data_IF_442400487465
#
_entry.id   IF_442400487465
#
_cell.length_a   1.000
_cell.length_b   1.000
_cell.length_c   1.000
_cell.angle_alpha   90.00
_cell.angle_beta   90.00
_cell.angle_gamma   90.00
#
_symmetry.space_group_name_H-M   'P 1'
#
loop_
_entity.id
_entity.type
_entity.pdbx_description
1 polymer ?
#
# COMPACT_ATOMS: atom_id res chain seq x y z
N UNK A 1 6.70 -18.21 5.63
CA UNK A 1 7.07 -17.16 5.93
C UNK A 1 8.82 -17.52 6.59
N UNK A 2 9.44 -16.59 6.47
CA UNK A 2 10.96 -16.48 6.64
C UNK A 2 10.99 -16.46 8.54
N UNK A 3 11.97 -17.46 9.04
CA UNK A 3 12.10 -17.17 10.64
C UNK A 3 12.80 -16.33 11.41
N UNK A 4 13.59 -15.56 9.87
CA UNK A 4 14.19 -14.35 10.50
C UNK A 4 13.76 -12.93 10.02
N UNK A 5 12.47 -13.06 9.46
CA UNK A 5 11.30 -12.17 9.24
C UNK A 5 11.74 -11.47 7.73
N UNK A 6 12.66 -11.93 6.66
CA UNK A 6 12.55 -11.49 5.55
C UNK A 6 11.28 -11.83 4.72
N UNK A 7 10.91 -11.01 3.81
CA UNK A 7 10.16 -11.35 2.48
C UNK A 7 11.00 -12.34 1.69
N UNK A 8 9.89 -13.37 1.44
CA UNK A 8 10.65 -14.62 0.65
C UNK A 8 9.67 -15.47 -0.26
N UNK A 9 9.72 -15.91 -0.95
CA UNK A 9 8.68 -16.43 -2.02
C UNK A 9 7.89 -15.66 -3.03
N UNK A 10 8.65 -15.18 -3.54
CA UNK A 10 8.10 -14.11 -4.98
C UNK A 10 7.50 -14.78 -6.18
N UNK A 11 6.13 -15.23 -6.01
CA UNK A 11 5.02 -15.78 -6.58
C UNK A 11 4.08 -14.81 -7.52
N UNK A 12 2.92 -14.57 -7.06
CA UNK A 12 2.02 -13.77 -7.47
C UNK A 12 1.41 -12.70 -6.43
N UNK A 13 2.58 -11.90 -6.33
CA UNK A 13 3.02 -10.53 -5.45
C UNK A 13 2.65 -9.61 -6.50
N UNK A 14 2.86 -7.93 -6.07
CA UNK A 14 2.48 -6.73 -6.71
C UNK A 14 2.11 -5.85 -5.96
N UNK A 15 2.80 -4.57 -6.62
CA UNK A 15 3.27 -3.59 -5.79
C UNK A 15 1.47 -2.91 -6.16
N UNK A 16 1.12 -2.15 -5.33
CA UNK A 16 -0.54 -1.29 -5.77
C UNK A 16 0.06 0.06 -6.71
N UNK A 17 -1.24 -0.33 -7.82
CA UNK A 17 -1.08 0.83 -8.49
C UNK A 17 -2.21 1.64 -8.13
N UNK A 18 -3.53 1.55 -7.95
CA UNK A 18 -4.55 2.31 -7.67
C UNK A 18 -4.75 1.96 -6.09
N UNK A 19 -5.12 2.59 -4.88
CA UNK A 19 -5.10 2.03 -3.91
C UNK A 19 -6.26 1.68 -3.28
N UNK A 20 -6.37 0.49 -2.69
CA UNK A 20 -7.29 -0.09 -2.94
C UNK A 20 -7.05 -1.04 -1.11
N UNK A 21 -8.23 -0.97 -0.05
CA UNK A 21 -7.80 -1.77 1.14
C UNK A 21 -8.38 -3.41 0.52
N UNK A 22 -8.87 -3.85 -0.06
CA UNK A 22 -9.03 -5.24 -0.32
C UNK A 22 -8.17 -5.52 -1.75
N UNK A 23 -7.11 -4.77 -2.03
CA UNK A 23 -6.24 -5.62 -2.86
C UNK A 23 -5.67 -6.40 -2.71
N UNK A 24 -6.25 -7.57 -3.76
CA UNK A 24 -5.01 -8.77 -3.76
C UNK A 24 -4.28 -9.00 -5.27
N UNK A 25 -3.18 -9.81 -5.23
CA UNK A 25 -2.69 -9.76 -6.06
C UNK A 25 -2.57 -11.24 -6.61
N UNK A 26 -3.26 -12.38 -5.85
CA UNK A 26 -2.92 -13.27 -6.49
C UNK A 26 -4.41 -13.91 -7.30
N UNK A 27 -4.53 -14.26 -8.08
CA UNK A 27 -5.29 -14.30 -8.64
C UNK A 27 -6.55 -15.70 -8.41
N UNK A 28 -5.38 -16.71 -7.48
CA UNK A 28 -6.10 -17.73 -7.05
C UNK A 28 -6.95 -17.93 -5.55
N UNK A 29 -6.30 -16.63 -4.80
CA UNK A 29 -6.85 -15.71 -3.82
C UNK A 29 -8.26 -15.42 -3.82
N UNK A 30 -9.34 -16.04 -4.02
CA UNK A 30 -10.64 -15.67 -4.43
C UNK A 30 -11.42 -15.45 -2.99
N UNK A 31 -11.09 -15.59 -1.59
CA UNK A 31 -11.53 -15.56 -1.19
C UNK A 31 -11.03 -13.97 -0.11
N UNK A 32 -9.80 -13.43 -0.65
CA UNK A 32 -9.65 -12.25 0.10
C UNK A 32 -8.54 -12.27 1.11
N UNK A 33 -8.27 -13.76 1.34
CA UNK A 33 -7.26 -14.13 2.75
C UNK A 33 -5.98 -13.60 2.85
N UNK A 34 -5.47 -13.15 1.79
CA UNK A 34 -4.05 -12.22 1.52
C UNK A 34 -4.26 -10.96 1.37
N UNK A 35 -5.35 -10.50 1.02
CA UNK A 35 -5.68 -9.28 0.68
C UNK A 35 -4.94 -8.40 1.52
N UNK A 36 -4.52 -6.72 0.68
CA UNK A 36 -3.47 -5.74 1.49
C UNK A 36 -3.79 -5.56 2.70
N UNK A 37 -5.24 -5.68 3.54
CA UNK A 37 -5.62 -5.19 4.59
C UNK A 37 -5.72 -6.62 5.53
N UNK A 38 -5.63 -7.42 5.25
CA UNK A 38 -5.50 -8.85 5.81
C UNK A 38 -3.73 -9.56 6.15
N UNK A 39 -3.14 -9.02 5.66
CA UNK A 39 -1.73 -8.94 5.81
C UNK A 39 -1.26 -9.09 7.49
N UNK A 40 -1.74 -7.73 8.07
CA UNK A 40 -0.95 -7.86 9.36
C UNK A 40 -1.66 -9.37 10.42
N UNK A 41 -2.56 -9.66 9.89
CA UNK A 41 -3.69 -10.34 11.09
C UNK A 41 -3.40 -11.74 10.43
N UNK A 42 -3.36 -12.14 9.34
CA UNK A 42 -2.60 -13.05 8.66
C UNK A 42 -1.06 -13.18 9.22
N UNK A 43 -0.42 -12.57 9.28
CA UNK A 43 1.36 -12.15 10.14
C UNK A 43 0.78 -13.00 11.56
N UNK A 44 0.33 -12.41 12.65
CA UNK A 44 -0.27 -13.05 13.60
C UNK A 44 -0.48 -14.00 13.97
N UNK A 45 -1.23 -14.48 12.73
CA UNK A 45 -2.14 -16.13 12.98
C UNK A 45 -1.13 -16.88 12.43
N UNK A 46 0.05 -16.48 11.13
CA UNK A 46 1.10 -17.44 11.28
C UNK A 46 2.21 -17.66 12.34
N UNK A 47 2.46 -16.59 13.17
CA UNK A 47 2.85 -16.49 14.36
C UNK A 47 2.59 -17.44 15.56
N UNK A 48 1.56 -17.63 15.85
CA UNK A 48 0.56 -18.45 16.18
C UNK A 48 0.32 -19.62 15.75
N UNK A 49 0.75 -19.97 14.23
CA UNK A 49 0.59 -21.35 13.80
C UNK A 49 2.17 -21.95 14.41
N UNK A 50 2.94 -21.22 14.20
CA UNK A 50 4.45 -21.62 14.91
C UNK A 50 4.69 -21.42 16.37
N UNK A 51 3.79 -20.62 16.91
CA UNK A 51 3.97 -20.80 18.82
C UNK A 51 3.52 -22.81 19.16
N UNK A 52 2.22 -23.00 18.19
CA UNK A 52 1.98 -24.39 18.24
C UNK A 52 2.95 -25.34 18.13
N UNK A 53 3.83 -24.83 17.37
CA UNK A 53 5.06 -26.29 16.79
C UNK A 53 5.60 -25.96 17.77
N UNK A 54 6.29 -25.22 18.63
CA UNK A 54 7.43 -24.79 19.57
C UNK A 54 6.99 -24.96 21.09
N UNK A 55 5.48 -24.80 21.23
CA UNK A 55 5.31 -25.30 22.77
C UNK A 55 5.08 -26.90 22.87
N UNK A 56 4.88 -27.41 21.50
CA UNK A 56 4.96 -28.85 21.46
C UNK A 56 6.09 -29.84 21.65
N UNK A 57 6.93 -28.77 20.45
CA UNK A 57 8.23 -29.58 20.91
C UNK A 57 9.43 -28.64 22.38
N UNK A 58 8.67 -28.12 22.47
CA UNK A 58 9.28 -28.03 24.23
C UNK A 58 8.61 -28.99 25.24
N UNK A 59 7.51 -29.13 25.09
CA UNK A 59 6.94 -30.19 26.18
C UNK A 59 7.27 -31.75 25.38
N UNK A 60 7.69 -32.26 24.56
CA UNK A 60 8.46 -32.84 23.99
C UNK A 60 9.84 -33.37 24.71
N UNK A 61 10.34 -32.00 24.68
CA UNK A 61 11.70 -32.00 24.98
C UNK A 61 11.90 -32.03 26.53
N UNK A 62 10.70 -31.05 27.12
CA UNK A 62 11.08 -31.11 28.58
C UNK A 62 10.53 -32.13 29.66
N UNK A 63 9.46 -33.29 29.24
CA UNK A 63 8.32 -33.80 30.29
C UNK A 63 9.05 -35.48 29.70
N UNK A 64 8.90 -36.14 31.20
CA UNK A 64 9.31 -37.33 31.51
C UNK A 64 8.09 -38.26 30.24
N UNK A 65 8.71 -39.67 29.78
CA UNK A 65 7.68 -40.41 29.03
C UNK A 65 6.90 -40.81 29.65
N UNK A 66 6.62 -41.13 30.82
CA UNK A 66 5.36 -41.08 31.95
C UNK A 66 4.41 -39.34 31.83
N UNK A 67 5.24 -38.46 31.80
CA UNK A 67 4.31 -37.42 31.86
C UNK A 67 3.62 -37.33 30.16
N UNK A 68 4.42 -37.68 29.10
CA UNK A 68 3.91 -37.98 27.91
C UNK A 68 2.57 -38.71 27.83
N UNK A 69 2.11 -39.97 28.65
CA UNK A 69 1.40 -40.72 28.70
C UNK A 69 0.08 -39.90 29.32
N UNK A 70 0.18 -39.24 30.63
CA UNK A 70 -0.66 -38.71 30.90
C UNK A 70 -0.94 -37.22 30.09
N UNK A 71 -2.83 -37.89 29.71
CA UNK A 71 -3.35 -36.98 28.38
C UNK A 71 -3.96 -35.75 29.38
N UNK A 72 -4.08 -35.80 30.69
CA UNK A 72 -4.31 -34.75 31.45
C UNK A 72 -3.37 -33.56 31.30
N UNK A 73 -2.33 -34.40 32.27
CA UNK A 73 -1.23 -33.25 32.48
C UNK A 73 -0.42 -32.81 31.37
N UNK A 74 -0.60 -33.01 30.12
CA UNK A 74 -0.21 -32.81 28.70
C UNK A 74 -1.45 -32.03 28.37
N UNK A 75 -2.43 -31.70 28.44
CA UNK A 75 -3.32 -31.17 27.64
C UNK A 75 -3.16 -30.27 28.78
N UNK A 76 -3.44 -30.02 30.15
CA UNK A 76 -2.95 -28.65 31.24
C UNK A 76 -1.85 -27.84 30.70
N UNK A 77 -0.56 -28.22 30.31
CA UNK A 77 0.97 -27.96 30.49
C UNK A 77 0.40 -27.06 29.07
N UNK A 78 0.15 -27.96 28.15
CA UNK A 78 -0.10 -27.36 26.77
C UNK A 78 -0.72 -25.87 26.79
N UNK A 79 -1.66 -26.30 27.65
CA UNK A 79 -3.01 -24.82 27.45
C UNK A 79 -2.31 -23.77 28.25
N UNK A 80 -1.29 -23.75 29.27
CA UNK A 80 -1.18 -23.10 30.21
C UNK A 80 0.47 -22.35 28.82
N UNK A 81 0.95 -23.14 28.54
CA UNK A 81 2.35 -22.75 27.47
C UNK A 81 1.91 -21.72 26.10
N UNK A 82 0.60 -22.23 25.82
CA UNK A 82 0.01 -21.72 24.52
C UNK A 82 -0.68 -20.46 24.66
N UNK A 83 -1.23 -20.31 26.32
CA UNK A 83 -1.90 -18.70 26.93
C UNK A 83 -0.68 -17.80 26.98
N UNK A 84 0.68 -18.45 27.55
CA UNK A 84 1.51 -17.42 27.55
C UNK A 84 1.64 -17.25 26.71
N UNK A 85 2.10 -17.86 25.22
CA UNK A 85 2.65 -17.30 23.99
C UNK A 85 1.49 -16.47 23.41
N UNK A 86 0.57 -16.76 23.65
CA UNK A 86 -0.71 -15.55 22.91
C UNK A 86 -1.15 -14.79 23.56
N UNK A 87 -0.68 -14.29 24.81
CA UNK A 87 -0.66 -13.11 25.93
C UNK A 87 0.93 -12.28 25.44
N UNK A 88 2.01 -12.93 24.94
CA UNK A 88 2.78 -12.19 24.21
C UNK A 88 2.55 -11.87 22.82
N UNK A 89 1.82 -12.55 22.06
CA UNK A 89 1.70 -12.04 20.64
C UNK A 89 0.77 -11.03 20.56
N UNK A 90 -0.34 -10.96 21.28
CA UNK A 90 -1.40 -9.76 21.29
C UNK A 90 -1.28 -8.59 22.19
N UNK A 91 0.44 -8.63 23.40
CA UNK A 91 0.28 -7.88 23.61
C UNK A 91 1.81 -6.60 22.78
N UNK A 92 2.74 -8.23 21.84
CA UNK A 92 3.61 -7.78 21.27
C UNK A 92 3.58 -7.55 19.37
N UNK A 93 3.01 -8.24 19.64
CA UNK A 93 2.84 -8.20 17.84
C UNK A 93 2.09 -7.22 17.47
N UNK A 94 0.94 -6.86 17.40
CA UNK A 94 0.49 -5.84 16.84
C UNK A 94 0.37 -4.79 17.73
N UNK A 95 0.84 -4.26 18.69
CA UNK A 95 1.97 -2.92 19.34
C UNK A 95 2.57 -2.90 18.67
N UNK A 96 3.74 -3.46 18.44
CA UNK A 96 4.89 -3.14 17.71
C UNK A 96 4.43 -3.01 15.96
N UNK A 97 3.70 -3.69 15.07
CA UNK A 97 3.31 -3.83 13.81
C UNK A 97 2.95 -2.29 13.56
N UNK A 98 1.79 -1.92 14.50
CA UNK A 98 1.29 0.04 15.05
C UNK A 98 2.55 0.44 14.93
N UNK A 99 3.26 0.42 16.38
CA UNK A 99 4.23 2.03 16.15
C UNK A 99 5.21 1.52 15.12
N UNK A 100 5.71 0.80 14.25
CA UNK A 100 6.28 0.45 13.34
C UNK A 100 5.54 1.43 11.91
N UNK A 101 4.41 0.75 11.83
CA UNK A 101 3.46 1.87 10.37
C UNK A 101 3.11 2.73 11.04
N UNK A 102 2.39 3.62 11.83
CA UNK A 102 2.84 4.61 12.43
C UNK A 102 3.76 5.33 11.79
N UNK A 103 5.36 5.45 12.46
CA UNK A 103 6.44 5.64 12.56
C UNK A 103 6.51 5.83 11.13
N UNK A 104 6.77 4.59 10.05
CA UNK A 104 6.81 4.66 8.97
C UNK A 104 5.71 5.83 7.59
N UNK A 105 4.57 5.68 8.29
CA UNK A 105 3.33 6.71 7.73
C UNK A 105 4.03 8.20 8.06
N UNK A 106 4.42 8.49 9.55
CA UNK A 106 5.07 9.74 9.78
C UNK A 106 6.03 10.18 8.48
N UNK A 107 6.81 9.58 8.36
CA UNK A 107 7.82 9.72 7.57
C UNK A 107 7.45 10.03 6.06
N UNK A 108 6.31 9.45 5.91
CA UNK A 108 5.79 9.48 4.44
C UNK A 108 5.25 10.56 3.91
N UNK A 109 4.86 11.14 4.92
CA UNK A 109 4.31 12.36 5.08
C UNK A 109 4.94 13.47 6.12
N UNK A 110 6.31 13.80 6.11
CA UNK A 110 7.25 14.27 6.62
C UNK A 110 7.08 14.71 7.98
N UNK A 111 6.61 13.62 8.75
CA UNK A 111 5.87 14.65 10.36
C UNK A 111 7.18 13.79 11.25
N UNK A 112 7.57 15.04 11.89
CA UNK A 112 9.08 14.70 12.79
C UNK A 112 8.48 13.77 14.49
N UNK A 113 7.06 14.62 14.45
CA UNK A 113 6.66 14.75 16.02
C UNK A 113 5.53 13.40 16.07
N UNK A 114 6.01 12.54 17.32
CA UNK A 114 4.37 11.92 17.34
C UNK A 114 4.11 12.94 18.35
N UNK A 115 2.36 12.88 18.41
CA UNK A 115 1.79 13.48 19.00
C UNK A 115 1.38 12.57 20.53
N UNK A 116 0.79 13.33 21.56
CA UNK A 116 1.21 11.94 23.24
C UNK A 116 -0.08 10.70 22.82
N UNK A 117 -1.09 10.92 21.63
CA UNK A 117 -1.77 9.92 21.57
C UNK A 117 -1.78 9.13 20.18
N UNK A 118 -0.89 8.35 19.89
CA UNK A 118 -0.66 7.76 18.10
C UNK A 118 -2.17 7.62 18.02
N UNK A 119 -3.22 7.19 18.45
CA UNK A 119 -4.54 7.01 17.78
C UNK A 119 -5.21 7.94 17.19
N UNK A 120 -4.35 9.52 17.24
CA UNK A 120 -4.70 10.65 16.09
C UNK A 120 -4.09 10.63 14.72
N UNK A 121 -3.30 10.30 15.10
CA UNK A 121 -1.91 9.92 13.91
C UNK A 121 -2.50 8.35 12.71
N UNK A 122 -3.33 7.81 13.41
CA UNK A 122 -4.00 6.45 13.33
C UNK A 122 -4.85 6.79 12.52
N UNK A 123 -6.07 7.22 12.83
CA UNK A 123 -7.44 8.36 12.31
C UNK A 123 -7.30 9.14 11.42
N UNK A 124 -5.87 9.80 11.30
CA UNK A 124 -5.50 10.76 10.15
C UNK A 124 -5.29 10.21 9.20
N UNK A 125 -4.07 9.12 9.48
CA UNK A 125 -3.40 8.12 8.43
C UNK A 125 -4.94 7.57 7.75
N UNK A 126 -5.94 6.95 8.15
CA UNK A 126 -7.12 6.19 7.91
C UNK A 126 -8.13 7.22 7.19
N UNK A 127 -7.97 8.43 7.31
CA UNK A 127 -8.78 9.33 6.59
C UNK A 127 -7.85 9.58 5.07
N UNK A 128 -6.79 9.62 4.89
CA UNK A 128 -5.49 9.68 3.57
C UNK A 128 -6.30 8.81 2.89
N UNK A 129 -5.97 7.37 3.33
CA UNK A 129 -6.44 6.10 2.65
C UNK A 129 -7.89 5.96 2.02
N UNK A 130 -9.09 6.70 2.92
CA UNK A 130 -10.13 6.43 2.46
C UNK A 130 -10.64 7.90 1.09
N UNK A 131 -9.98 8.74 1.56
CA UNK A 131 -9.76 9.59 0.57
C UNK A 131 -9.63 8.96 -0.54
N UNK A 132 -8.26 8.20 -0.55
CA UNK A 132 -7.41 7.78 -1.91
C UNK A 132 -8.28 6.24 -2.63
N UNK A 133 -8.99 5.54 -2.11
CA UNK A 133 -9.90 4.38 -1.98
C UNK A 133 -11.16 5.08 -3.21
N UNK A 134 -11.77 6.26 -2.19
CA UNK A 134 -12.94 7.46 -2.74
C UNK A 134 -12.44 7.69 -4.17
N UNK A 135 -11.50 8.50 -4.18
CA UNK A 135 -10.96 9.11 -5.65
C UNK A 135 -10.20 8.09 -6.87
N UNK A 136 -9.77 6.75 -6.10
CA UNK A 136 -9.25 6.00 -6.72
C UNK A 136 -7.95 6.50 -7.12
N UNK A 137 -7.15 7.32 -6.23
CA UNK A 137 -5.76 7.47 -6.68
C UNK A 137 -4.37 6.29 -6.55
N UNK A 138 -3.40 6.31 -7.50
CA UNK A 138 -2.54 6.22 -7.90
C UNK A 138 -1.72 5.86 -6.13
N UNK A 139 -1.21 5.10 -5.40
CA UNK A 139 -0.79 4.76 -4.47
C UNK A 139 0.61 5.83 -4.30
N UNK A 140 1.24 5.54 -5.22
CA UNK A 140 2.83 5.88 -4.85
C UNK A 140 2.89 7.14 -5.23
N UNK A 141 2.03 7.66 -6.71
CA UNK A 141 2.07 9.14 -7.05
C UNK A 141 1.23 9.84 -6.15
N UNK A 142 0.48 9.55 -5.11
CA UNK A 142 -0.45 10.35 -4.75
C UNK A 142 0.76 10.89 -3.38
N UNK A 143 1.67 9.72 -2.54
CA UNK A 143 2.52 10.54 -2.04
C UNK A 143 3.72 11.40 -2.51
N UNK A 144 4.30 11.41 -3.96
CA UNK A 144 4.96 12.37 -4.72
C UNK A 144 3.95 13.42 -5.15
N UNK A 145 2.74 13.53 -5.44
CA UNK A 145 1.85 14.55 -5.76
C UNK A 145 1.97 15.34 -4.21
N UNK A 146 1.71 14.34 -2.80
CA UNK A 146 2.12 15.50 -1.93
C UNK A 146 3.26 16.28 -1.65
N UNK A 147 4.37 15.93 -2.00
CA UNK A 147 5.49 16.57 -2.36
C UNK A 147 5.33 17.52 -2.93
N UNK A 148 5.25 17.54 -3.85
CA UNK A 148 4.48 18.91 -4.78
C UNK A 148 3.57 19.78 -4.12
N UNK A 149 2.85 19.38 -3.82
CA UNK A 149 1.71 20.57 -2.99
C UNK A 149 2.55 21.24 -2.28
N UNK A 150 3.83 20.47 -1.06
CA UNK A 150 4.15 21.37 0.08
C UNK A 150 5.48 22.08 -0.98
N UNK A 151 6.11 21.38 -1.99
CA UNK A 151 7.24 22.01 -2.16
C UNK A 151 6.47 23.68 -3.06
N UNK A 152 5.40 23.67 -3.35
CA UNK A 152 4.69 24.67 -4.13
C UNK A 152 4.23 26.08 -2.86
N UNK A 153 4.51 25.39 -1.46
CA UNK A 153 4.19 26.42 -0.35
C UNK A 153 4.86 27.71 -0.38
N UNK A 154 4.55 29.22 -0.46
CA UNK A 154 5.49 29.95 -0.23
C UNK A 154 5.87 30.66 0.76
N UNK A 155 7.23 30.54 1.12
CA UNK A 155 7.92 31.29 1.91
C UNK A 155 7.42 31.96 3.63
N UNK A 156 6.17 32.96 2.93
CA UNK A 156 5.52 33.82 3.98
C UNK A 156 4.80 32.48 4.68
N UNK A 157 3.90 32.02 4.37
CA UNK A 157 3.04 30.75 4.64
C UNK A 157 3.71 30.28 5.87
N UNK A 158 4.41 29.61 5.33
CA UNK A 158 5.98 28.63 6.33
C UNK A 158 6.11 29.60 7.09
N UNK A 159 6.41 30.68 7.24
CA UNK A 159 6.90 31.50 8.52
C UNK A 159 5.96 31.85 9.25
N UNK A 160 4.81 31.99 8.92
CA UNK A 160 3.49 32.58 9.61
C UNK A 160 2.79 31.42 10.08
N UNK A 161 3.34 29.99 10.08
CA UNK A 161 2.32 28.72 10.34
C UNK A 161 1.15 28.48 9.99
N UNK A 162 1.21 29.24 8.50
CA UNK A 162 -0.65 29.03 7.84
C UNK A 162 -0.33 28.64 6.72
N UNK A 163 -0.15 27.35 6.32
CA UNK A 163 -0.02 26.73 5.41
C UNK A 163 -1.17 26.55 4.54
N UNK A 164 -1.19 26.94 3.09
CA UNK A 164 -2.57 26.50 2.24
C UNK A 164 -1.97 25.24 1.18
N UNK A 165 -2.12 24.38 0.83
CA UNK A 165 -1.71 23.18 0.51
C UNK A 165 -2.42 23.27 -1.09
N UNK A 166 -1.84 23.28 -2.24
CA UNK A 166 -2.48 23.04 -3.65
C UNK A 166 -2.52 21.53 -3.54
N UNK A 167 -4.54 21.82 -4.08
CA UNK A 167 -4.85 20.26 -4.96
C UNK A 167 -4.66 19.81 -5.58
N UNK A 168 -4.12 20.52 -6.41
CA UNK A 168 -4.41 20.13 -8.34
C UNK A 168 -2.91 18.79 -8.50
N UNK A 169 -2.21 19.20 -7.86
CA UNK A 169 -1.39 17.86 -7.81
C UNK A 169 -2.26 16.36 -7.94
N UNK A 170 -2.74 16.18 -6.59
CA UNK A 170 -3.46 15.06 -6.08
C UNK A 170 -4.91 14.98 -6.60
N UNK A 171 -5.33 16.07 -7.22
CA UNK A 171 -6.71 15.44 -8.38
C UNK A 171 -6.41 15.21 -9.90
N UNK A 172 -4.90 15.73 -10.14
CA UNK A 172 -4.25 15.09 -10.87
C UNK A 172 -3.80 13.40 -10.88
N UNK A 173 -3.97 12.74 -9.81
CA UNK A 173 -3.85 11.56 -9.61
C UNK A 173 -5.16 10.45 -9.61
N UNK A 174 -6.23 11.45 -9.72
CA UNK A 174 -7.38 10.66 -9.37
C UNK A 174 -7.77 9.59 -10.92
N UNK A 175 -8.23 8.73 -10.61
CA UNK A 175 -8.65 7.90 -11.72
C UNK A 175 -10.20 8.54 -12.05
N UNK A 176 -9.95 8.15 -13.76
CA UNK A 176 -11.68 8.47 -14.33
C UNK A 176 -12.81 7.79 -13.35
N UNK A 177 -14.00 8.38 -13.82
CA UNK A 177 -15.67 7.82 -13.13
C UNK A 177 -15.30 6.79 -13.63
N UNK A 178 -14.99 6.22 -14.81
CA UNK A 178 -15.38 4.88 -15.92
C UNK A 178 -14.24 3.48 -15.13
N UNK A 179 -13.27 4.21 -14.75
CA UNK A 179 -12.29 3.36 -13.80
C UNK A 179 -12.79 2.82 -12.64
N UNK A 180 -12.85 4.00 -11.77
CA UNK A 180 -13.98 3.95 -10.96
C UNK A 180 -15.38 3.45 -10.36
N UNK A 181 -15.97 3.27 -11.48
CA UNK A 181 -17.12 2.42 -12.12
C UNK A 181 -16.91 1.18 -11.84
N UNK A 182 -15.97 0.67 -12.54
CA UNK A 182 -15.42 -0.79 -12.83
C UNK A 182 -14.98 -1.51 -11.64
N UNK A 183 -14.36 -0.39 -10.72
CA UNK A 183 -13.67 -0.43 -9.56
C UNK A 183 -15.01 -1.45 -8.61
N UNK A 184 -15.96 -0.49 -8.56
CA UNK A 184 -16.86 -0.95 -7.67
C UNK A 184 -17.71 -1.67 -8.46
N UNK A 185 -17.81 -2.68 -9.37
CA UNK A 185 -18.57 -3.82 -9.85
C UNK A 185 -18.07 -4.98 -8.87
N UNK A 186 -19.68 -5.50 -8.84
CA UNK A 186 -19.46 -6.78 -7.78
C UNK A 186 -18.06 -7.99 -8.44
N UNK A 187 -17.56 -8.32 -8.39
CA UNK A 187 -17.05 -9.79 -8.60
C UNK A 187 -17.49 -11.02 -8.17
N UNK A 188 -16.83 -11.96 -9.02
CA UNK A 188 -17.41 -13.19 -8.28
C UNK A 188 -17.57 -13.81 -7.05
N UNK A 189 -16.55 -13.26 -6.45
CA UNK A 189 -16.45 -13.73 -4.78
C UNK A 189 -17.78 -12.25 -4.24
N UNK A 190 -17.86 -11.20 -4.00
CA UNK A 190 -18.83 -10.40 -3.74
C UNK A 190 -20.10 -11.23 -4.25
N UNK A 191 -20.23 -12.08 -5.14
CA UNK A 191 -21.62 -12.55 -6.29
C UNK A 191 -22.01 -13.60 -5.35
N UNK A 192 -20.21 -14.62 -5.00
CA UNK A 192 -20.53 -15.94 -4.16
C UNK A 192 -21.34 -15.50 -2.14
N UNK A 193 -20.41 -14.61 -1.76
CA UNK A 193 -21.17 -14.06 -0.62
C UNK A 193 -22.31 -13.76 -0.60
N UNK A 194 -22.88 -12.41 -1.76
CA UNK A 194 -24.03 -12.21 -1.55
C UNK A 194 -25.13 -13.01 -1.69
N UNK A 195 -25.29 -14.52 -2.30
CA UNK A 195 -25.85 -15.33 -2.30
C UNK A 195 -25.70 -16.98 -1.14
N UNK A 196 -24.31 -16.36 -0.64
CA UNK A 196 -24.71 -17.23 0.53
C UNK A 196 -25.45 -16.59 1.88
N UNK A 197 -25.20 -15.07 1.99
CA UNK A 197 -25.61 -14.19 2.99
C UNK A 197 -27.58 -14.35 2.67
N UNK A 198 -27.51 -14.53 1.56
CA UNK A 198 -29.20 -14.73 1.54
C UNK A 198 -29.61 -16.38 1.67
N UNK A 199 -28.84 -17.00 1.54
CA UNK A 199 -29.68 -18.57 1.41
C UNK A 199 -28.93 -18.81 3.13
N UNK A 200 -28.16 -18.80 3.94
CA UNK A 200 -28.11 -19.25 5.41
C UNK A 200 -29.04 -18.30 6.21
N UNK A 201 -29.79 -17.44 6.02
CA UNK A 201 -30.71 -16.79 6.82
C UNK A 201 -29.89 -16.01 8.23
N UNK A 202 -28.67 -15.88 8.11
CA UNK A 202 -28.24 -15.43 9.63
C UNK A 202 -28.18 -14.01 9.58
N UNK A 203 -28.49 -13.36 11.13
CA UNK A 203 -28.74 -11.95 10.99
C UNK A 203 -27.32 -11.49 10.92
N UNK A 204 -27.75 -10.23 10.22
CA UNK A 204 -26.83 -9.83 9.51
C UNK A 204 -25.59 -8.93 10.80
N UNK A 205 -25.60 -9.05 11.78
CA UNK A 205 -25.29 -8.43 12.58
C UNK A 205 -24.28 -9.42 13.22
N UNK A 206 -24.55 -11.01 12.80
CA UNK A 206 -23.35 -11.76 13.22
C UNK A 206 -22.66 -11.92 12.24
N UNK A 207 -22.54 -12.03 11.17
CA UNK A 207 -21.50 -11.76 9.64
C UNK A 207 -20.67 -10.37 10.10
N UNK A 208 -21.13 -9.68 10.50
CA UNK A 208 -20.65 -8.32 10.43
C UNK A 208 -19.61 -8.34 11.60
N UNK A 209 -19.80 -8.76 13.06
CA UNK A 209 -18.99 -9.15 13.79
C UNK A 209 -17.64 -10.54 13.96
N UNK A 210 -17.71 -11.04 13.06
CA UNK A 210 -16.59 -12.06 12.26
C UNK A 210 -15.92 -11.04 11.23
N UNK A 211 -16.02 -10.48 10.68
CA UNK A 211 -15.59 -9.47 9.48
C UNK A 211 -15.63 -7.78 10.36
N UNK A 212 -14.38 -7.91 11.41
CA UNK A 212 -13.60 -6.73 11.74
C UNK A 212 -12.94 -6.09 10.60
N UNK A 213 -12.59 -6.28 9.47
CA UNK A 213 -11.91 -6.18 7.98
C UNK A 213 -12.03 -5.05 7.53
N UNK A 214 -11.39 -4.26 7.43
CA UNK A 214 -11.59 -2.81 6.62
C UNK A 214 -11.70 -3.16 5.14
N UNK A 215 -12.37 -4.38 4.72
CA UNK A 215 -12.84 -4.81 3.32
C UNK A 215 -14.61 -3.70 3.62
N UNK A 216 -14.21 -3.17 2.13
CA UNK A 216 -15.86 -2.71 1.86
C UNK A 216 -16.23 -3.59 1.95
N UNK A 217 -17.79 -3.62 2.69
CA UNK A 217 -19.15 -5.03 2.34
C UNK A 217 -19.72 -4.85 1.10
N UNK A 218 -20.31 -5.76 0.45
CA UNK A 218 -20.82 -6.06 -0.60
C UNK A 218 -21.84 -4.86 -1.14
N UNK A 219 -22.76 -4.69 0.03
CA UNK A 219 -23.45 -3.61 0.02
C UNK A 219 -23.42 -2.29 0.14
N UNK A 220 -21.99 -2.03 0.47
CA UNK A 220 -21.45 -0.62 0.80
C UNK A 220 -21.04 0.08 -0.75
N UNK A 221 -19.84 -0.95 -1.58
CA UNK A 221 -19.83 -1.41 -2.32
C UNK A 221 -20.78 -0.73 -3.62
N UNK A 222 -21.94 -1.77 -3.46
CA UNK A 222 -23.74 -1.37 -4.71
C UNK A 222 -24.01 0.03 -4.03
N UNK A 223 -23.98 0.67 -2.71
CA UNK A 223 -24.54 1.90 -2.61
C UNK A 223 -23.29 3.00 -3.52
N UNK A 224 -22.16 2.61 -3.04
CA UNK A 224 -21.56 3.27 -4.46
C UNK A 224 -21.18 3.50 -5.55
N UNK A 225 -21.43 2.86 -5.95
CA UNK A 225 -21.81 1.99 -7.82
C UNK A 225 -23.00 2.84 -7.98
N UNK A 226 -24.19 2.60 -7.51
CA UNK A 226 -25.20 3.46 -7.61
C UNK A 226 -24.83 5.12 -7.94
N UNK A 227 -24.29 5.55 -6.67
CA UNK A 227 -24.00 7.21 -6.67
C UNK A 227 -23.07 7.31 -8.06
N UNK A 228 -22.29 6.25 -8.32
CA UNK A 228 -20.80 6.42 -9.45
C UNK A 228 -21.71 6.45 -10.91
N UNK A 229 -22.49 5.89 -11.03
CA UNK A 229 -23.33 5.28 -12.40
C UNK A 229 -24.37 6.67 -12.80
N UNK A 230 -24.46 7.58 -11.30
CA UNK A 230 -25.23 8.62 -11.83
C UNK A 230 -24.84 10.21 -11.57
N UNK A 231 -23.19 9.80 -11.54
CA UNK A 231 -22.86 11.21 -11.65
C UNK A 231 -21.79 11.45 -13.00
N UNK A 232 -21.68 12.58 -13.35
CA UNK A 232 -20.74 13.25 -14.36
C UNK A 232 -19.05 13.22 -14.46
N UNK A 233 -18.21 12.92 -15.03
CA UNK A 233 -16.77 13.31 -15.06
C UNK A 233 -16.37 14.87 -14.48
N UNK A 234 -16.84 15.41 -14.24
CA UNK A 234 -16.88 16.94 -14.07
C UNK A 234 -17.69 17.03 -12.76
N UNK A 235 -18.96 16.35 -12.21
CA UNK A 235 -19.07 15.99 -10.89
C UNK A 235 -18.41 15.72 -10.61
N UNK A 236 -17.53 14.23 -10.41
CA UNK A 236 -16.47 13.55 -9.97
C UNK A 236 -15.71 14.24 -10.22
N UNK A 237 -14.79 14.99 -10.80
CA UNK A 237 -13.38 15.62 -10.49
C UNK A 237 -13.49 16.78 -9.29
N UNK A 238 -15.15 17.45 -8.99
CA UNK A 238 -15.41 19.09 -8.04
C UNK A 238 -15.15 18.00 -6.96
N UNK A 239 -16.01 16.53 -6.90
CA UNK A 239 -16.29 16.03 -5.52
C UNK A 239 -14.79 15.50 -4.91
N UNK A 240 -14.00 15.27 -5.86
CA UNK A 240 -12.36 14.24 -5.72
C UNK A 240 -11.86 15.74 -5.00
N UNK A 241 -11.72 17.30 -5.77
CA UNK A 241 -11.17 17.84 -5.67
C UNK A 241 -11.46 18.69 -3.83
N UNK A 242 -13.00 18.76 -3.61
CA UNK A 242 -13.85 18.67 -2.17
C UNK A 242 -12.96 17.76 -1.19
N UNK A 243 -12.81 16.38 -1.85
CA UNK A 243 -12.38 15.68 -0.99
C UNK A 243 -11.05 15.85 -0.46
N UNK A 244 -9.72 15.73 -1.73
CA UNK A 244 -8.57 16.10 -1.22
C UNK A 244 -8.31 17.49 -0.37
N UNK A 245 -9.10 18.60 -0.68
CA UNK A 245 -9.02 19.72 0.00
C UNK A 245 -8.97 19.74 1.38
N UNK A 246 -10.28 19.15 1.49
CA UNK A 246 -10.97 18.62 3.28
C UNK A 246 -9.30 18.06 4.01
N UNK A 247 -8.95 16.90 3.17
CA UNK A 247 -7.92 16.08 3.69
C UNK A 247 -6.68 16.55 3.53
N UNK A 248 -6.36 17.75 2.77
CA UNK A 248 -5.30 19.02 3.20
C UNK A 248 -4.91 20.07 3.84
N UNK A 249 -6.35 20.36 4.24
CA UNK A 249 -6.67 21.24 5.55
C UNK A 249 -6.21 20.80 6.57
N UNK A 250 -6.53 19.12 6.67
CA UNK A 250 -6.60 18.95 8.02
C UNK A 250 -4.83 18.14 7.98
N UNK A 251 -4.07 18.02 6.90
CA UNK A 251 -2.44 17.46 7.16
C UNK A 251 -2.13 19.19 7.20
N UNK A 252 -2.68 20.41 7.03
CA UNK A 252 -2.18 21.91 7.00
C UNK A 252 -1.84 21.66 8.77
N UNK A 253 -3.05 21.64 9.22
CA UNK A 253 -2.96 21.34 11.04
C UNK A 253 -1.83 20.51 11.36
N UNK A 254 -2.49 19.34 10.93
CA UNK A 254 -1.22 18.66 11.34
C UNK A 254 -0.20 18.97 11.55
N UNK A 255 0.46 19.70 10.19
CA UNK A 255 1.95 19.82 9.58
C UNK A 255 1.95 21.06 11.22
N UNK A 256 1.14 22.01 11.05
CA UNK A 256 1.33 23.18 12.58
C UNK A 256 1.27 22.68 13.95
N UNK A 257 0.97 21.62 13.67
CA UNK A 257 1.37 21.17 15.09
C UNK A 257 2.51 20.30 15.30
N UNK A 258 2.90 19.49 14.24
CA UNK A 258 4.46 19.17 13.88
C UNK A 258 5.50 20.07 14.29
N UNK A 259 5.29 21.40 13.47
CA UNK A 259 6.24 22.44 13.72
C UNK A 259 6.10 22.72 14.91
N UNK A 260 5.19 23.11 15.73
CA UNK A 260 4.86 23.46 17.23
C UNK A 260 5.61 22.55 18.11
N UNK A 261 5.39 21.40 18.03
CA UNK A 261 6.25 20.15 18.51
C UNK A 261 7.68 19.94 18.62
N UNK A 262 8.23 20.21 17.28
CA UNK A 262 9.77 20.55 17.23
C UNK A 262 10.20 21.54 15.86
N UNK A 263 9.71 22.51 17.02
CA UNK A 263 10.47 24.18 16.58
C UNK A 263 11.64 24.17 15.56
N UNK A 264 12.88 23.02 16.09
CA UNK A 264 14.18 23.75 15.38
C UNK A 264 13.88 22.80 14.21
N UNK A 265 12.74 22.45 13.52
CA UNK A 265 12.76 21.50 12.10
C UNK A 265 12.44 22.43 11.02
N UNK A 266 13.10 22.79 9.82
CA UNK A 266 12.89 23.73 8.93
C UNK A 266 12.47 22.68 8.05
N UNK A 267 11.75 23.13 6.98
CA UNK A 267 10.55 22.48 6.24
C UNK A 267 11.24 22.29 5.05
N UNK A 268 12.53 22.54 4.85
CA UNK A 268 13.52 21.86 3.69
C UNK A 268 13.42 20.57 4.58
N UNK A 269 14.04 20.01 5.86
CA UNK A 269 14.11 18.56 6.35
C UNK A 269 12.76 18.02 5.92
N UNK A 270 11.53 18.62 6.29
CA UNK A 270 10.50 18.03 6.02
C UNK A 270 10.45 17.19 4.90
N UNK A 271 10.76 17.96 3.28
CA UNK A 271 10.78 17.37 1.99
C UNK A 271 11.66 16.56 1.78
N UNK A 272 12.74 16.56 2.11
CA UNK A 272 13.86 15.77 2.22
C UNK A 272 13.83 14.31 3.26
N UNK A 273 12.92 14.02 4.06
CA UNK A 273 12.22 13.57 4.71
C UNK A 273 11.69 12.82 4.18
N UNK A 274 10.55 13.30 3.46
CA UNK A 274 9.62 13.20 2.12
C UNK A 274 10.05 12.08 1.17
N UNK A 275 10.99 12.62 0.43
CA UNK A 275 12.04 12.12 -0.41
C UNK A 275 12.50 11.00 -0.19
N UNK A 276 13.05 11.13 0.93
CA UNK A 276 13.75 9.82 1.46
C UNK A 276 13.37 8.34 1.37
N UNK A 277 11.68 8.48 1.61
CA UNK A 277 10.87 7.52 2.23
C UNK A 277 10.00 7.27 1.26
N UNK A 278 9.30 8.23 0.01
CA UNK A 278 8.94 7.68 -0.63
C UNK A 278 9.59 7.40 -2.05
N UNK A 279 9.02 5.88 -2.62
CA UNK A 279 9.79 5.89 -3.91
C UNK A 279 9.35 6.04 -5.09
N UNK A 280 9.86 6.67 -5.93
CA UNK A 280 9.85 7.62 -7.32
C UNK A 280 9.25 6.39 -7.96
N UNK A 281 9.84 5.00 -8.56
CA UNK A 281 9.61 3.63 -8.66
C UNK A 281 9.48 2.59 -7.99
N UNK A 282 8.27 2.13 -8.40
CA UNK A 282 8.14 0.65 -7.51
C UNK A 282 8.25 -0.40 -8.68
N UNK A 283 8.19 -1.63 -8.67
CA UNK A 283 7.99 -2.40 -9.45
C UNK A 283 6.58 -2.85 -10.02
N UNK A 284 5.96 -2.29 -10.65
CA UNK A 284 4.42 -1.85 -10.96
C UNK A 284 4.55 -3.45 -12.08
N UNK A 285 3.21 -4.04 -11.91
CA UNK A 285 3.43 -5.39 -12.88
C UNK A 285 3.24 -5.47 -14.56
N UNK A 286 3.24 -4.24 -15.02
CA UNK A 286 3.22 -3.93 -16.29
C UNK A 286 4.49 -3.63 -16.67
N UNK A 287 5.46 -3.41 -15.56
CA UNK A 287 6.67 -3.33 -16.16
C UNK A 287 7.72 -4.31 -15.81
N UNK A 288 7.05 -5.41 -15.14
CA UNK A 288 7.78 -6.60 -14.72
C UNK A 288 7.13 -7.56 -16.28
N UNK A 289 5.98 -7.33 -16.62
CA UNK A 289 5.51 -7.66 -18.20
C UNK A 289 5.82 -7.62 -19.03
N UNK A 290 6.30 -5.97 -19.48
CA UNK A 290 7.33 -5.45 -20.79
C UNK A 290 8.57 -5.75 -20.77
N UNK A 291 9.39 -6.25 -19.20
CA UNK A 291 10.39 -6.66 -19.12
C UNK A 291 10.43 -8.17 -19.79
N UNK A 292 9.58 -9.36 -18.91
CA UNK A 292 9.44 -10.96 -19.55
C UNK A 292 9.27 -10.76 -21.12
N UNK A 293 8.47 -9.94 -21.70
CA UNK A 293 8.08 -10.40 -23.19
C UNK A 293 9.08 -10.09 -23.65
N UNK A 294 10.70 -8.81 -23.88
CA UNK A 294 11.09 -8.46 -24.36
C UNK A 294 12.36 -9.35 -24.20
N UNK A 295 12.42 -10.10 -22.69
CA UNK A 295 13.44 -11.23 -22.73
C UNK A 295 13.05 -12.35 -23.34
N UNK A 296 11.77 -12.49 -23.90
CA UNK A 296 11.45 -14.04 -24.27
C UNK A 296 11.98 -13.87 -25.55
N UNK A 297 11.95 -12.70 -26.73
CA UNK A 297 12.23 -12.63 -27.66
C UNK A 297 14.04 -12.13 -27.55
N UNK A 298 14.79 -12.54 -26.57
CA UNK A 298 15.93 -12.36 -26.87
C UNK A 298 16.64 -11.14 -26.23
N UNK A 299 15.56 -10.22 -25.67
CA UNK A 299 16.02 -8.75 -25.70
C UNK A 299 16.16 -8.50 -24.20
N UNK A 300 17.37 -8.50 -23.12
CA UNK A 300 17.19 -8.39 -21.84
C UNK A 300 17.87 -6.84 -21.64
N UNK A 301 17.10 -5.42 -22.40
CA UNK A 301 17.72 -4.18 -21.78
C UNK A 301 16.86 -4.07 -21.45
N UNK A 302 15.89 -4.38 -21.71
CA UNK A 302 14.51 -3.59 -20.18
C UNK A 302 14.20 -4.57 -18.78
N UNK A 303 14.77 -5.11 -19.14
CA UNK A 303 14.91 -6.17 -17.83
C UNK A 303 16.31 -5.26 -16.78
N UNK A 304 17.27 -5.27 -16.97
CA UNK A 304 18.64 -4.56 -17.05
C UNK A 304 18.36 -3.19 -16.79
N UNK A 305 17.59 -2.18 -17.13
CA UNK A 305 17.15 -1.00 -17.20
C UNK A 305 16.31 -0.86 -15.78
N UNK A 306 15.39 -1.58 -15.89
CA UNK A 306 14.24 -1.49 -14.62
C UNK A 306 15.05 -2.26 -13.51
N UNK A 307 16.36 -2.82 -13.38
CA UNK A 307 17.03 -3.06 -12.15
C UNK A 307 17.96 -2.02 -11.92
N UNK A 308 18.62 -1.35 -12.91
CA UNK A 308 19.24 -0.39 -12.61
C UNK A 308 18.38 0.68 -12.08
N UNK A 309 16.92 1.25 -12.36
CA UNK A 309 16.15 1.95 -12.04
C UNK A 309 15.94 1.63 -10.56
N UNK A 310 14.96 0.51 -10.16
CA UNK A 310 14.84 -0.02 -8.81
C UNK A 310 16.19 -0.16 -7.77
N UNK A 311 17.19 -0.10 -8.24
CA UNK A 311 18.23 0.32 -7.58
C UNK A 311 18.39 1.37 -6.41
N UNK A 312 17.58 2.36 -6.97
CA UNK A 312 18.12 4.01 -6.66
C UNK A 312 16.61 4.24 -6.54
N UNK A 313 15.48 3.77 -5.88
CA UNK A 313 14.13 4.17 -6.20
C UNK A 313 13.67 5.32 -5.34
N UNK A 314 14.26 6.03 -4.83
CA UNK A 314 14.20 7.28 -4.15
C UNK A 314 15.09 8.85 -4.73
N UNK A 315 15.69 8.18 -5.56
CA UNK A 315 16.61 9.27 -6.09
C UNK A 315 15.90 9.89 -7.62
N UNK A 316 16.37 11.25 -7.02
CA UNK A 316 15.77 12.68 -7.74
C UNK A 316 16.50 12.96 -9.38
N UNK A 317 16.34 12.34 -10.36
CA UNK A 317 17.15 12.67 -11.55
C UNK A 317 16.46 14.34 -11.89
N UNK A 318 17.20 14.86 -11.55
CA UNK A 318 17.23 16.62 -11.62
C UNK A 318 18.89 16.61 -12.99
N UNK A 319 17.75 16.81 -13.83
CA UNK A 319 18.49 17.06 -15.02
C UNK A 319 18.96 15.90 -16.21
N UNK A 320 18.17 16.48 -17.58
CA UNK A 320 18.90 15.69 -18.88
C UNK A 320 20.29 15.44 -18.90
N UNK A 321 21.05 16.45 -18.30
CA UNK A 321 22.37 16.13 -18.86
C UNK A 321 23.55 15.25 -18.37
N UNK A 322 22.77 14.63 -17.31
CA UNK A 322 23.72 13.38 -16.75
C UNK A 322 23.46 12.17 -17.50
N UNK A 323 22.30 12.05 -18.08
CA UNK A 323 21.79 10.90 -19.15
C UNK A 323 22.78 10.72 -20.45
N UNK A 324 23.35 11.98 -20.54
CA UNK A 324 24.65 11.97 -21.59
C UNK A 324 26.45 11.07 -21.38
N UNK A 325 26.20 11.26 -19.76
CA UNK A 325 27.31 10.22 -19.48
C UNK A 325 27.56 9.01 -19.44
N UNK A 326 26.02 8.65 -18.96
CA UNK A 326 25.74 6.77 -18.95
C UNK A 326 25.80 5.82 -20.79
N UNK A 327 25.33 7.22 -21.20
CA UNK A 327 24.66 6.31 -22.59
C UNK A 327 25.90 6.75 -23.84
N UNK A 328 26.91 7.08 -23.46
CA UNK A 328 28.19 7.50 -23.83
C UNK A 328 29.21 6.08 -24.19
N UNK A 329 28.91 5.12 -23.73
CA UNK A 329 29.49 3.95 -23.83
C UNK A 329 28.60 2.46 -24.41
N UNK A 330 27.81 2.88 -25.29
CA UNK A 330 27.03 1.84 -25.77
C UNK A 330 26.38 2.65 -27.02
N UNK A 331 26.96 3.34 -28.37
CA UNK A 331 27.06 3.71 -29.52
C UNK A 331 27.37 2.81 -30.41
N UNK A 332 26.30 1.53 -30.73
CA UNK A 332 27.14 0.62 -31.97
C UNK A 332 25.64 1.25 -32.73
N UNK A 333 25.85 1.81 -33.49
CA UNK A 333 24.84 2.24 -34.77
C UNK A 333 23.82 0.66 -35.29
N UNK A 334 22.16 0.73 -34.86
CA UNK A 334 21.48 -0.05 -36.09
C UNK A 334 20.36 0.49 -36.04
N UNK A 335 19.67 1.10 -37.33
CA UNK A 335 18.65 1.86 -37.58
C UNK A 335 17.56 0.70 -37.55
N UNK A 336 16.64 0.80 -36.51
CA UNK A 336 15.41 -0.29 -36.78
C UNK A 336 14.03 0.56 -36.95
N UNK A 337 12.88 -0.02 -37.80
CA UNK A 337 12.37 1.10 -38.54
C UNK A 337 10.52 1.41 -37.92
N UNK A 338 10.10 2.00 -37.94
CA UNK A 338 9.07 2.86 -37.02
C UNK A 338 7.66 2.25 -37.00
N UNK A 339 7.96 1.35 -35.89
CA UNK A 339 6.27 0.59 -35.59
C UNK A 339 6.42 0.34 -33.68
N UNK A 340 7.54 0.40 -33.68
CA UNK A 340 7.98 0.18 -31.89
C UNK A 340 7.73 1.37 -30.94
N UNK A 341 7.44 2.12 -30.70
CA UNK A 341 7.53 3.72 -30.25
C UNK A 341 6.53 3.52 -28.89
N UNK A 342 7.06 2.59 -28.04
CA UNK A 342 6.53 2.32 -27.13
C UNK A 342 7.69 1.76 -25.81
N UNK A 343 8.57 1.30 -26.24
CA UNK A 343 9.85 0.92 -25.79
C UNK A 343 10.74 1.60 -24.62
N UNK A 344 9.94 2.93 -25.01
CA UNK A 344 11.15 3.75 -24.37
C UNK A 344 10.65 4.40 -22.83
N UNK A 345 9.81 4.16 -22.77
CA UNK A 345 9.08 4.60 -21.14
C UNK A 345 10.07 4.03 -20.13
N UNK A 346 10.64 3.16 -20.04
CA UNK A 346 11.61 2.87 -18.96
C UNK A 346 12.64 3.28 -18.82
N UNK A 347 13.46 3.86 -19.84
CA UNK A 347 14.60 4.42 -19.62
C UNK A 347 14.17 5.75 -20.01
N UNK A 348 13.91 7.05 -18.88
CA UNK A 348 14.01 8.20 -18.75
C UNK A 348 12.99 8.56 -17.93
N UNK A 349 12.62 7.68 -16.82
CA UNK A 349 11.28 8.41 -16.12
C UNK A 349 11.69 9.35 -15.04
N UNK A 350 11.00 10.41 -15.96
CA UNK A 350 10.68 12.04 -15.08
C UNK A 350 9.51 12.43 -14.75
N UNK A 351 9.52 12.13 -13.31
CA UNK A 351 7.66 12.66 -12.87
C UNK A 351 7.11 11.51 -13.02
N UNK A 352 5.73 11.77 -12.43
CA UNK A 352 4.93 10.37 -11.75
C UNK A 352 4.26 9.52 -12.96
N UNK A 353 4.77 8.01 -12.89
CA UNK A 353 4.08 7.23 -14.31
C UNK A 353 2.96 6.95 -13.52
N UNK A 354 2.19 6.66 -14.84
CA UNK A 354 0.65 5.99 -14.61
C UNK A 354 1.10 4.76 -15.03
N UNK A 355 0.43 3.42 -14.31
CA UNK A 355 0.50 2.05 -15.75
C UNK A 355 -0.57 2.33 -16.96
N UNK A 356 0.36 1.86 -17.85
CA UNK A 356 -0.62 1.84 -19.05
C UNK A 356 -1.99 1.25 -18.73
N UNK A 357 -3.24 1.94 -19.75
CA UNK A 357 -4.42 0.97 -19.35
C UNK A 357 -4.93 -0.09 -19.70
N UNK A 358 -4.00 -1.11 -20.43
CA UNK A 358 -3.63 -2.64 -20.45
C UNK A 358 -3.31 -2.96 -19.09
N UNK A 359 -2.63 -2.40 -18.49
CA UNK A 359 -2.21 -3.01 -16.97
C UNK A 359 -3.11 -3.61 -16.08
N UNK A 360 -4.35 -3.09 -16.41
CA UNK A 360 -5.43 -2.88 -15.08
C UNK A 360 -5.95 -4.94 -15.60
N UNK A 361 -5.79 -5.32 -16.61
CA UNK A 361 -6.44 -6.70 -17.42
C UNK A 361 -5.22 -7.50 -16.86
N UNK A 362 -4.12 -7.29 -16.30
CA UNK A 362 -2.95 -8.14 -15.49
C UNK A 362 -3.26 -8.62 -14.64
N UNK A 363 -3.28 -10.10 -14.67
CA UNK A 363 -3.59 -10.92 -13.48
C UNK A 363 -2.45 -11.76 -13.28
N UNK A 364 -1.35 -11.42 -11.94
CA UNK A 364 -0.38 -12.57 -11.42
C UNK A 364 -1.08 -14.09 -11.00
N UNK A 365 -0.60 -14.86 -11.58
CA UNK A 365 -0.97 -16.35 -11.30
C UNK A 365 0.20 -16.94 -10.48
#
# INVERSE_FOLDING_TARGET
MSIIGLTIDYGPFGFMDRFTWDSVCNASDTDGRYSYAQQPSICAWNCARLAECLVRATLDATLSSAELQDTSLYQDKQSKLMKQFHDVLDVSFMSTFKRCYVNRMRKKLGLFASPADDSVDEKFFKSLFDTMEQTGTDFTNTFLALEESLESVPHSEIQSHNVTLCTDPLVAECCSLDELIEFYEPNDSDVKQGMLLRIIGFDRRVCDRLNETKVLKPTEKAVRLRELQHMTEEEKRDRDAHLWRTWLDAYAERLSLDANLMPSREWCERLHLMRSSNPRIVLRNYMAEEAIKAAESGNFTVARNLLEDLRRPFHITSHPDEIDGYNKQTSVNNQLPPQLSSCSRVSGMHGRVRPPAWARELRVT
#
